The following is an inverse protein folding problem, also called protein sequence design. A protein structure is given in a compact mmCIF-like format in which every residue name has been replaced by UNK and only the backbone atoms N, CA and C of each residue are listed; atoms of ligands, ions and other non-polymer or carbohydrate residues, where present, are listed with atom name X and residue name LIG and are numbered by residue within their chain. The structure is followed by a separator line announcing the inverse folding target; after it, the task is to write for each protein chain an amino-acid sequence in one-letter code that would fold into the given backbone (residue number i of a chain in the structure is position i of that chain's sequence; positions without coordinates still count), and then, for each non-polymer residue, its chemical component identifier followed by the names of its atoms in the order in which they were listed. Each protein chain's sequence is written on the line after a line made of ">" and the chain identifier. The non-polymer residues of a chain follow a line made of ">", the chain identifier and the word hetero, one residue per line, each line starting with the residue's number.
data_IF_273107314712
#
_entry.id   IF_273107314712
#
_cell.length_a   1.000
_cell.length_b   1.000
_cell.length_c   1.000
_cell.angle_alpha   90.00
_cell.angle_beta   90.00
_cell.angle_gamma   90.00
#
_symmetry.space_group_name_H-M   'P 1'
#
loop_
_entity.id
_entity.type
_entity.pdbx_description
1 polymer ?
#
# COMPACT_ATOMS: atom_id res chain seq x y z
N UNK A 1 27.15 29.35 13.61
CA UNK A 1 26.26 28.68 14.45
C UNK A 1 25.59 27.64 13.51
N UNK A 2 25.07 27.26 13.02
CA UNK A 2 24.23 26.44 11.98
C UNK A 2 25.05 25.53 11.26
N UNK A 3 26.44 26.01 10.81
CA UNK A 3 27.42 24.93 10.08
C UNK A 3 27.99 24.36 10.97
N UNK A 4 27.84 24.65 12.15
CA UNK A 4 28.45 23.72 13.64
C UNK A 4 27.70 22.46 13.90
N UNK A 5 26.24 22.79 14.02
CA UNK A 5 25.45 22.09 14.40
C UNK A 5 24.88 21.01 13.19
N UNK A 6 25.52 21.40 11.82
CA UNK A 6 24.92 20.41 11.29
C UNK A 6 26.54 19.45 10.77
N UNK A 7 28.00 19.34 11.74
CA UNK A 7 29.19 19.36 11.08
C UNK A 7 29.29 19.18 10.02
N UNK A 8 29.29 20.54 9.34
CA UNK A 8 29.51 20.99 7.91
C UNK A 8 30.59 22.21 8.12
N UNK A 9 31.43 22.51 7.46
CA UNK A 9 32.30 24.04 7.18
C UNK A 9 31.58 25.12 6.99
N UNK A 10 31.92 25.60 7.87
CA UNK A 10 31.39 26.93 7.51
C UNK A 10 31.83 27.50 6.81
N UNK A 11 32.47 27.86 5.88
CA UNK A 11 33.34 28.42 4.03
C UNK A 11 32.53 27.86 3.26
N UNK A 12 32.32 26.50 3.36
CA UNK A 12 31.90 25.29 2.19
C UNK A 12 29.82 26.07 2.29
N UNK A 13 29.71 25.99 3.52
CA UNK A 13 28.01 26.15 3.36
C UNK A 13 27.60 27.68 3.00
N UNK A 14 28.90 28.82 3.81
CA UNK A 14 28.10 29.95 2.63
C UNK A 14 28.49 29.95 1.74
N UNK A 15 29.34 29.17 0.50
CA UNK A 15 29.91 29.70 -0.96
C UNK A 15 28.42 29.00 -1.27
N UNK A 16 27.93 27.71 -0.67
CA UNK A 16 26.97 27.05 -1.54
C UNK A 16 25.56 27.70 -1.24
N UNK A 17 25.32 28.69 -0.20
CA UNK A 17 24.11 29.36 0.34
C UNK A 17 24.22 30.96 -1.07
N UNK A 18 25.42 31.49 -1.13
CA UNK A 18 25.94 32.60 -1.58
C UNK A 18 26.48 32.55 -3.54
N UNK A 19 26.32 31.22 -3.61
CA UNK A 19 26.82 31.07 -5.02
C UNK A 19 26.17 29.71 -5.75
N UNK A 20 25.52 29.75 -7.06
CA UNK A 20 25.58 28.16 -7.63
C UNK A 20 26.30 28.04 -8.83
N UNK A 21 26.47 26.41 -9.05
CA UNK A 21 27.11 26.21 -10.00
C UNK A 21 26.79 25.68 -11.36
N UNK A 22 26.84 25.99 -12.44
CA UNK A 22 26.49 25.73 -13.34
C UNK A 22 27.28 25.05 -14.27
N UNK A 23 27.55 23.81 -14.62
CA UNK A 23 28.00 22.99 -15.88
C UNK A 23 27.13 23.10 -17.53
N UNK A 24 28.45 23.78 -17.88
CA UNK A 24 28.55 24.18 -19.50
C UNK A 24 29.45 23.38 -20.22
N UNK A 25 28.89 22.56 -21.22
CA UNK A 25 30.51 22.34 -22.18
C UNK A 25 31.92 21.12 -21.84
N UNK A 26 31.90 20.97 -20.47
CA UNK A 26 32.56 20.31 -19.84
C UNK A 26 32.84 21.30 -18.61
N UNK A 27 32.80 22.47 -18.91
CA UNK A 27 33.47 23.64 -17.56
C UNK A 27 32.14 23.98 -17.03
N UNK A 28 33.04 24.47 -15.92
CA UNK A 28 32.49 24.77 -14.40
C UNK A 28 32.09 25.79 -14.05
N UNK A 29 30.99 26.31 -14.29
CA UNK A 29 31.27 28.17 -13.74
C UNK A 29 30.13 28.20 -12.00
N UNK A 30 31.21 28.89 -11.96
CA UNK A 30 30.17 29.12 -10.70
C UNK A 30 29.99 30.75 -10.54
N UNK A 31 28.47 30.98 -9.95
CA UNK A 31 28.46 32.37 -10.18
C UNK A 31 27.61 32.90 -8.61
N UNK A 32 27.70 33.85 -8.50
CA UNK A 32 27.26 34.21 -6.79
C UNK A 32 25.80 34.75 -6.81
N UNK A 33 25.10 34.46 -6.53
CA UNK A 33 23.10 34.31 -5.90
C UNK A 33 22.89 35.66 -5.39
N UNK A 34 21.73 36.09 -6.07
CA UNK A 34 21.37 37.48 -5.52
C UNK A 34 21.38 37.47 -3.99
N UNK A 35 20.78 38.95 -3.49
CA UNK A 35 20.34 38.59 -2.01
C UNK A 35 18.78 37.70 -2.03
N UNK A 36 17.40 37.81 -2.83
CA UNK A 36 17.09 37.01 -2.92
C UNK A 36 17.13 35.58 -3.36
N UNK A 37 17.77 35.27 -4.17
CA UNK A 37 18.11 34.10 -4.83
C UNK A 37 18.96 33.09 -3.98
N UNK A 38 20.20 34.10 -2.75
CA UNK A 38 20.85 33.30 -1.68
C UNK A 38 19.35 33.07 -0.92
N UNK A 39 18.58 33.61 -0.21
CA UNK A 39 17.11 33.50 0.62
C UNK A 39 16.65 32.50 -0.26
N UNK A 40 15.98 32.58 -1.06
CA UNK A 40 15.23 30.85 -1.73
C UNK A 40 16.02 30.10 -1.10
N UNK A 41 17.15 29.59 -0.96
CA UNK A 41 18.00 28.40 -0.97
C UNK A 41 18.12 28.37 0.02
N UNK A 42 18.41 29.10 1.03
CA UNK A 42 18.71 28.88 2.74
C UNK A 42 17.03 28.58 3.13
N UNK A 43 16.32 29.12 2.74
CA UNK A 43 14.71 28.98 2.86
C UNK A 43 14.40 27.53 2.46
N UNK A 44 14.59 27.27 1.02
CA UNK A 44 14.31 25.62 0.79
C UNK A 44 15.48 24.41 1.64
N UNK A 45 16.47 24.83 1.89
CA UNK A 45 17.38 24.35 2.75
C UNK A 45 16.79 24.33 4.07
N UNK A 46 16.09 25.40 4.91
CA UNK A 46 15.27 25.09 5.60
C UNK A 46 14.74 23.98 6.10
N UNK A 47 13.96 24.43 4.92
CA UNK A 47 12.61 23.35 4.77
C UNK A 47 12.91 21.46 4.39
N UNK A 48 14.06 21.97 3.83
CA UNK A 48 14.76 20.25 3.54
C UNK A 48 15.08 19.70 4.45
N UNK A 49 15.71 20.55 6.09
CA UNK A 49 15.90 20.32 7.21
C UNK A 49 14.75 19.72 8.14
N UNK A 50 13.92 21.23 8.09
CA UNK A 50 12.71 20.80 8.74
C UNK A 50 12.44 18.97 8.34
N UNK A 51 11.98 18.13 8.78
CA UNK A 51 11.37 16.98 9.19
C UNK A 51 10.13 17.39 9.44
N UNK A 52 9.53 17.47 8.42
CA UNK A 52 7.56 17.04 8.61
C UNK A 52 7.59 16.48 10.09
N UNK A 53 7.68 16.82 10.89
CA UNK A 53 7.18 16.05 12.40
C UNK A 53 5.72 15.96 12.65
N UNK A 54 4.71 16.17 11.73
CA UNK A 54 3.50 15.95 11.45
C UNK A 54 3.10 14.92 11.46
N UNK A 55 2.83 13.91 12.40
CA UNK A 55 1.85 12.73 12.24
C UNK A 55 0.67 12.81 11.56
N UNK A 56 0.72 12.26 10.04
CA UNK A 56 -0.26 12.27 9.55
C UNK A 56 -0.75 11.01 9.07
N UNK A 57 -2.23 10.47 9.54
CA UNK A 57 -3.23 9.29 9.36
C UNK A 57 -3.83 9.56 8.16
N UNK A 58 -3.10 8.44 7.21
CA UNK A 58 -3.78 8.37 5.65
C UNK A 58 -5.01 7.12 5.94
N UNK A 59 -6.09 7.49 5.43
CA UNK A 59 -6.87 6.79 5.54
C UNK A 59 -7.23 6.20 3.74
N UNK A 60 -6.85 4.87 3.46
CA UNK A 60 -7.29 4.23 2.40
C UNK A 60 -8.15 4.04 1.91
N UNK A 61 -9.41 4.26 0.94
CA UNK A 61 -10.90 3.60 0.63
C UNK A 61 -10.38 3.40 -0.88
N UNK A 62 -10.92 2.06 -1.35
CA UNK A 62 -10.53 1.34 -2.13
C UNK A 62 -11.27 0.18 -2.30
N UNK A 63 -12.04 -0.22 -3.99
CA UNK A 63 -12.59 -1.36 -4.25
C UNK A 63 -11.66 -2.67 -3.29
N UNK A 64 -12.83 -3.19 -2.84
CA UNK A 64 -12.21 -4.67 -2.55
C UNK A 64 -11.67 -5.04 -4.01
N UNK A 65 -11.32 -6.74 -3.82
CA UNK A 65 -11.29 -7.49 -4.77
C UNK A 65 -12.92 -7.93 -6.03
N UNK A 66 -12.69 -7.97 -6.45
CA UNK A 66 -14.53 -7.88 -8.10
C UNK A 66 -13.92 -9.25 -8.75
N UNK A 67 -15.23 -9.58 -8.38
CA UNK A 67 -15.42 -10.93 -9.70
C UNK A 67 -17.34 -10.98 -10.14
N UNK A 68 -17.13 -10.78 -10.67
CA UNK A 68 -18.41 -10.27 -12.22
C UNK A 68 -18.62 -11.60 -13.23
N UNK A 69 -19.96 -11.32 -13.54
CA UNK A 69 -20.42 -12.15 -14.62
C UNK A 69 -19.30 -11.74 -15.90
N UNK A 70 -18.76 -10.58 -15.83
CA UNK A 70 -18.08 -10.47 -17.37
C UNK A 70 -17.32 -8.94 -16.57
N UNK A 71 -16.14 -9.27 -16.28
CA UNK A 71 -14.71 -8.58 -15.86
C UNK A 71 -14.23 -8.09 -17.24
N UNK A 72 -14.14 -6.88 -16.80
CA UNK A 72 -13.16 -6.20 -18.11
C UNK A 72 -12.36 -5.43 -17.62
N UNK A 73 -11.53 -4.27 -18.12
CA UNK A 73 -9.91 -3.97 -18.28
C UNK A 73 -9.87 -3.22 -17.02
N UNK A 74 -10.85 -2.68 -16.11
CA UNK A 74 -11.17 -1.81 -15.42
C UNK A 74 -11.44 -2.54 -13.86
N UNK A 75 -12.40 -4.22 -13.67
CA UNK A 75 -11.97 -4.94 -12.88
C UNK A 75 -10.38 -5.55 -12.62
N UNK A 76 -9.95 -5.70 -13.93
CA UNK A 76 -8.28 -6.62 -13.82
C UNK A 76 -7.43 -5.24 -13.15
N UNK A 77 -7.26 -3.68 -13.14
CA UNK A 77 -6.63 -2.91 -12.41
C UNK A 77 -7.06 -3.21 -10.95
N UNK A 78 -8.59 -2.99 -10.35
CA UNK A 78 -8.65 -3.26 -8.86
C UNK A 78 -8.33 -4.71 -8.51
N UNK A 79 -8.59 -5.61 -9.21
CA UNK A 79 -7.97 -7.06 -9.00
C UNK A 79 -6.49 -7.18 -8.76
N UNK A 80 -5.58 -6.16 -9.45
CA UNK A 80 -4.40 -6.65 -9.71
C UNK A 80 -3.77 -5.09 -8.41
N UNK A 81 -4.56 -3.94 -8.25
CA UNK A 81 -4.66 -3.86 -7.10
C UNK A 81 -4.44 -3.88 -5.96
N UNK A 82 -6.12 -4.80 -5.47
CA UNK A 82 -5.68 -5.79 -4.50
C UNK A 82 -4.85 -6.63 -4.41
N UNK A 83 -4.44 -7.50 -5.29
CA UNK A 83 -2.99 -8.38 -5.34
C UNK A 83 -2.00 -7.74 -4.60
N UNK A 84 -1.63 -6.41 -4.83
CA UNK A 84 -0.68 -5.48 -4.73
C UNK A 84 -0.16 -5.11 -3.06
N UNK A 85 -2.11 -5.13 -2.56
CA UNK A 85 -1.89 -4.76 -1.27
C UNK A 85 -2.03 -5.94 -0.42
N UNK A 86 -2.39 -7.37 -0.94
CA UNK A 86 -2.50 -8.41 -0.27
C UNK A 86 -1.32 -8.92 -0.15
N UNK A 87 -0.02 -8.77 -0.82
CA UNK A 87 1.11 -9.24 -1.17
C UNK A 87 1.67 -8.31 0.02
N UNK A 88 1.77 -7.24 -0.07
CA UNK A 88 2.22 -5.83 0.99
C UNK A 88 2.02 -6.51 2.17
N UNK A 89 0.29 -6.98 2.89
CA UNK A 89 -0.61 -7.31 3.77
C UNK A 89 0.49 -8.36 4.50
N UNK A 90 0.70 -9.55 3.31
CA UNK A 90 1.47 -10.42 4.12
C UNK A 90 2.87 -10.45 4.15
N UNK A 91 3.33 -10.05 3.32
CA UNK A 91 4.64 -9.52 3.52
C UNK A 91 4.88 -8.57 5.13
N UNK A 92 4.08 -7.75 5.09
CA UNK A 92 4.46 -6.72 6.39
C UNK A 92 4.04 -7.50 7.70
N UNK A 93 3.08 -8.12 7.66
CA UNK A 93 1.89 -8.70 8.81
C UNK A 93 3.49 -9.83 9.34
N UNK A 94 3.40 -10.45 8.43
CA UNK A 94 4.03 -12.20 9.05
C UNK A 94 5.70 -11.99 8.90
N UNK A 95 6.15 -10.92 8.37
CA UNK A 95 7.55 -10.68 8.24
C UNK A 95 7.61 -9.87 9.70
N UNK A 96 7.03 -8.89 9.93
CA UNK A 96 6.77 -8.02 11.17
C UNK A 96 6.85 -9.17 12.53
N UNK A 97 5.80 -9.92 12.41
CA UNK A 97 5.06 -11.41 13.13
C UNK A 97 6.32 -12.09 13.57
N UNK A 98 7.55 -12.73 12.51
CA UNK A 98 8.21 -13.57 12.63
C UNK A 98 9.24 -12.62 13.62
N UNK A 99 9.73 -11.20 13.09
CA UNK A 99 10.43 -10.48 13.86
C UNK A 99 10.33 -10.67 15.14
N UNK A 100 8.79 -10.07 15.45
CA UNK A 100 8.78 -10.12 16.93
C UNK A 100 8.67 -11.78 17.41
N UNK A 101 8.58 -12.54 17.33
CA UNK A 101 8.95 -13.94 17.65
C UNK A 101 10.36 -14.56 17.53
N UNK A 102 11.09 -13.77 16.96
CA UNK A 102 13.04 -13.83 17.27
C UNK A 102 13.35 -12.89 17.76
N UNK A 103 12.64 -11.91 18.11
CA UNK A 103 12.68 -11.02 19.51
C UNK A 103 12.69 -11.28 20.72
N UNK A 104 11.63 -12.41 20.95
CA UNK A 104 11.09 -13.67 21.68
C UNK A 104 11.91 -14.02 22.41
N UNK A 105 12.63 -14.48 21.91
CA UNK A 105 13.51 -15.72 21.68
C UNK A 105 12.65 -17.08 21.36
N UNK A 106 11.70 -16.89 20.37
CA UNK A 106 10.34 -18.21 20.39
C UNK A 106 11.09 -19.06 18.65
N UNK A 107 11.42 -20.28 18.70
CA UNK A 107 11.80 -20.88 17.90
C UNK A 107 10.34 -21.18 17.00
N UNK A 108 10.48 -20.28 15.86
CA UNK A 108 9.11 -20.35 14.81
C UNK A 108 9.56 -20.88 13.58
N UNK A 109 8.39 -22.25 13.34
CA UNK A 109 8.09 -22.77 12.42
C UNK A 109 7.68 -21.45 10.62
N UNK A 110 8.70 -21.57 9.85
CA UNK A 110 8.71 -20.39 8.76
C UNK A 110 7.27 -21.11 8.26
N UNK A 111 5.70 -19.62 8.26
CA UNK A 111 4.93 -19.88 7.83
C UNK A 111 4.91 -19.78 6.42
N UNK A 112 4.45 -20.85 5.60
CA UNK A 112 4.42 -21.20 4.51
C UNK A 112 3.26 -20.13 4.01
N UNK A 113 3.15 -19.41 3.01
CA UNK A 113 1.81 -18.40 2.08
C UNK A 113 2.17 -18.75 0.92
N UNK A 114 0.64 -18.52 0.37
CA UNK A 114 0.85 -18.56 -1.34
C UNK A 114 1.82 -17.12 -1.62
N UNK A 115 3.02 -17.10 -2.31
CA UNK A 115 3.41 -16.13 -3.25
C UNK A 115 3.12 -16.06 -4.25
N UNK A 116 2.35 -14.57 -4.38
CA UNK A 116 1.73 -13.99 -5.46
C UNK A 116 2.67 -13.01 -6.74
N UNK A 117 3.92 -12.79 -5.85
CA UNK A 117 4.79 -12.15 -6.67
C UNK A 117 4.82 -12.47 -8.17
N UNK A 118 4.96 -13.59 -8.87
CA UNK A 118 4.97 -14.25 -9.93
C UNK A 118 3.59 -12.82 -10.80
N UNK A 119 2.34 -13.57 -10.53
CA UNK A 119 1.69 -12.64 -10.96
C UNK A 119 1.30 -11.23 -11.22
N UNK A 120 2.23 -10.40 -9.73
CA UNK A 120 2.34 -9.06 -9.54
C UNK A 120 3.82 -8.95 -10.77
N UNK A 121 4.28 -9.52 -11.54
CA UNK A 121 5.70 -9.17 -11.83
C UNK A 121 5.18 -8.83 -12.94
N UNK A 122 3.95 -10.36 -13.51
CA UNK A 122 3.79 -10.25 -15.14
C UNK A 122 3.03 -8.60 -15.35
N UNK A 123 2.58 -8.36 -14.61
CA UNK A 123 1.40 -6.76 -14.91
C UNK A 123 2.08 -5.41 -14.50
N UNK A 124 3.20 -5.74 -13.60
CA UNK A 124 3.64 -4.82 -13.15
C UNK A 124 5.02 -4.47 -12.85
N UNK A 125 5.73 -5.45 -13.98
CA UNK A 125 7.27 -5.17 -13.97
C UNK A 125 6.99 -4.61 -15.50
N UNK A 126 8.37 -3.79 -16.14
CA UNK A 126 8.26 -3.80 -17.62
C UNK A 126 8.17 -5.02 -18.70
N UNK A 127 7.68 -4.69 -19.38
CA UNK A 127 7.08 -6.35 -20.17
C UNK A 127 8.60 -6.19 -20.98
N UNK A 128 9.10 -7.42 -20.12
CA UNK A 128 10.39 -8.20 -21.06
C UNK A 128 10.20 -8.83 -22.10
N UNK A 129 11.08 -8.87 -22.99
CA UNK A 129 10.76 -10.00 -23.95
C UNK A 129 10.17 -11.57 -24.30
N UNK A 130 9.79 -11.74 -22.76
CA UNK A 130 9.42 -12.97 -22.24
C UNK A 130 7.72 -12.80 -22.07
N UNK A 131 6.83 -12.37 -22.70
CA UNK A 131 5.82 -12.48 -22.24
C UNK A 131 4.73 -13.27 -22.70
N UNK A 132 4.99 -14.25 -23.88
CA UNK A 132 4.84 -15.30 -24.26
C UNK A 132 5.32 -16.57 -23.38
N UNK A 133 6.13 -16.66 -22.69
CA UNK A 133 6.59 -17.65 -21.81
C UNK A 133 5.87 -17.45 -20.43
N UNK A 134 5.82 -15.91 -20.00
CA UNK A 134 4.54 -15.59 -18.55
C UNK A 134 2.83 -16.27 -18.88
N UNK A 135 2.87 -16.09 -20.17
CA UNK A 135 1.46 -16.80 -20.66
C UNK A 135 1.16 -18.42 -20.33
N UNK A 136 2.14 -18.66 -20.10
CA UNK A 136 2.50 -19.95 -19.61
C UNK A 136 2.43 -20.69 -18.28
N UNK A 137 2.05 -19.62 -17.31
CA UNK A 137 2.41 -19.92 -16.15
C UNK A 137 0.84 -20.45 -15.38
N UNK A 138 1.01 -20.96 -14.60
CA UNK A 138 -0.34 -21.70 -13.94
C UNK A 138 -1.05 -21.09 -13.21
N UNK A 139 -0.73 -19.51 -13.39
CA UNK A 139 -1.80 -18.61 -12.72
C UNK A 139 -2.86 -17.96 -14.28
N UNK A 140 -2.43 -18.20 -15.27
CA UNK A 140 -2.99 -17.92 -16.83
C UNK A 140 -3.53 -19.10 -17.15
N UNK A 141 -5.00 -19.04 -17.87
CA UNK A 141 -5.74 -19.98 -18.38
C UNK A 141 -6.82 -19.24 -19.89
N UNK A 142 -6.38 -19.99 -20.83
CA UNK A 142 -7.49 -19.51 -22.09
C UNK A 142 -9.08 -20.43 -22.11
N UNK A 143 -9.98 -19.73 -21.58
CA UNK A 143 -11.31 -20.64 -21.84
C UNK A 143 -11.63 -21.20 -23.27
N UNK A 144 -11.59 -22.30 -23.22
CA UNK A 144 -11.98 -22.88 -25.06
C UNK A 144 -13.49 -22.74 -25.74
N UNK A 145 -14.48 -21.08 -25.20
CA UNK A 145 -15.50 -21.21 -26.10
C UNK A 145 -15.97 -19.37 -25.32
N UNK A 146 -14.88 -18.57 -25.08
CA UNK A 146 -15.06 -17.55 -25.06
C UNK A 146 -14.27 -16.69 -25.75
N UNK A 147 -14.71 -15.81 -26.89
CA UNK A 147 -13.67 -14.92 -28.03
C UNK A 147 -12.91 -14.03 -26.46
N UNK A 148 -11.93 -13.86 -26.64
CA UNK A 148 -11.05 -12.91 -26.11
C UNK A 148 -11.28 -13.08 -24.76
N UNK A 149 -11.50 -14.09 -24.17
CA UNK A 149 -11.17 -14.74 -23.25
C UNK A 149 -10.44 -15.02 -22.36
N UNK A 150 -9.95 -14.44 -21.24
CA UNK A 150 -8.82 -15.13 -20.12
C UNK A 150 -9.10 -15.31 -19.01
N UNK A 151 -8.64 -16.11 -18.13
CA UNK A 151 -8.62 -16.62 -16.62
C UNK A 151 -6.96 -16.20 -16.54
N UNK A 152 -7.16 -16.18 -14.86
CA UNK A 152 -6.49 -15.35 -14.09
C UNK A 152 -6.81 -15.98 -12.91
N UNK A 153 -5.99 -16.90 -12.15
CA UNK A 153 -5.98 -17.60 -10.77
C UNK A 153 -5.04 -16.40 -9.87
N UNK A 154 -6.02 -15.29 -9.05
CA UNK A 154 -5.93 -14.47 -7.72
C UNK A 154 -5.89 -14.93 -6.84
N UNK A 155 -5.02 -14.60 -6.06
CA UNK A 155 -4.78 -15.19 -4.53
C UNK A 155 -6.88 -15.20 -3.83
N UNK A 156 -7.64 -13.99 -4.02
CA UNK A 156 -9.19 -14.80 -4.32
C UNK A 156 -9.57 -15.72 -5.12
N UNK A 157 -8.85 -16.20 -5.78
CA UNK A 157 -9.67 -17.04 -6.55
C UNK A 157 -9.26 -17.02 -7.88
N UNK A 158 -10.30 -17.89 -9.33
CA UNK A 158 -10.11 -17.81 -10.32
C UNK A 158 -10.88 -16.92 -11.06
N UNK A 159 -11.01 -15.86 -12.10
CA UNK A 159 -11.10 -14.63 -12.61
C UNK A 159 -10.87 -14.44 -14.17
N UNK A 160 -12.45 -14.79 -14.73
CA UNK A 160 -12.40 -14.46 -15.85
C UNK A 160 -12.49 -13.29 -16.34
N UNK A 161 -11.91 -12.83 -17.49
CA UNK A 161 -11.59 -11.22 -18.03
C UNK A 161 -12.16 -11.15 -19.77
N UNK A 162 -12.97 -10.41 -20.35
CA UNK A 162 -13.02 -10.66 -21.25
C UNK A 162 -12.46 -9.21 -21.69
N UNK A 163 -10.98 -9.43 -22.87
CA UNK A 163 -10.31 -8.50 -23.21
C UNK A 163 -10.61 -7.92 -24.56
N UNK A 164 -11.89 -7.85 -25.11
CA UNK A 164 -12.66 -6.64 -25.46
C UNK A 164 -13.07 -5.16 -25.21
N UNK A 165 -12.46 -4.30 -26.14
CA UNK A 165 -12.13 -3.12 -25.72
C UNK A 165 -10.67 -2.72 -24.84
N UNK A 166 -9.89 -3.60 -24.44
CA UNK A 166 -8.89 -3.33 -23.27
C UNK A 166 -7.88 -2.19 -24.06
N UNK A 167 -7.26 -1.96 -25.26
CA UNK A 167 -6.53 -1.68 -26.02
C UNK A 167 -7.30 -0.16 -25.79
N UNK A 168 -8.73 0.09 -26.16
CA UNK A 168 -9.30 1.18 -26.33
C UNK A 168 -9.39 2.11 -24.95
N UNK A 169 -9.80 1.18 -24.15
CA UNK A 169 -9.55 1.43 -22.74
C UNK A 169 -8.62 2.49 -22.11
N UNK A 170 -7.39 1.46 -22.52
CA UNK A 170 -6.05 1.65 -21.69
C UNK A 170 -5.35 2.94 -22.45
N UNK A 171 -5.47 3.18 -23.94
CA UNK A 171 -5.32 4.17 -24.56
C UNK A 171 -6.30 5.69 -24.13
N UNK A 172 -7.11 5.59 -23.59
CA UNK A 172 -7.63 6.94 -23.06
C UNK A 172 -7.12 8.08 -22.85
N UNK A 173 -7.28 8.64 -23.85
CA UNK A 173 -6.21 9.44 -23.44
C UNK A 173 -6.90 10.85 -24.87
N UNK A 174 -7.60 12.43 -24.72
CA UNK A 174 -7.55 13.12 -25.22
C UNK A 174 -6.37 13.79 -26.59
N UNK A 175 -6.90 13.06 -27.66
CA UNK A 175 -5.94 14.09 -28.85
C UNK A 175 -5.52 15.41 -28.15
N UNK A 176 -3.98 15.50 -28.80
CA UNK A 176 -3.49 17.08 -28.81
C UNK A 176 -4.05 18.22 -29.21
N UNK A 177 -4.69 18.05 -30.32
CA UNK A 177 -5.27 18.96 -30.94
C UNK A 177 -6.83 19.16 -30.13
N UNK A 178 -7.52 18.67 -29.29
CA UNK A 178 -8.80 18.75 -28.59
C UNK A 178 -8.05 19.50 -27.26
N UNK A 179 -6.77 18.67 -26.99
CA UNK A 179 -6.55 19.22 -25.92
C UNK A 179 -5.98 20.90 -26.09
N UNK A 180 -5.49 21.32 -26.85
CA UNK A 180 -5.24 22.76 -27.58
C UNK A 180 -6.72 23.72 -27.26
N UNK A 181 -7.57 23.26 -28.66
CA UNK A 181 -8.91 23.80 -27.98
C UNK A 181 -9.48 23.84 -26.85
N UNK A 182 -9.49 23.00 -25.92
CA UNK A 182 -10.13 23.15 -25.07
C UNK A 182 -9.08 24.35 -23.99
N UNK A 183 -7.97 24.48 -24.23
CA UNK A 183 -7.04 25.77 -23.52
C UNK A 183 -7.89 26.88 -24.55
N UNK A 184 -8.31 26.86 -25.45
CA UNK A 184 -8.63 27.98 -25.70
C UNK A 184 -10.54 28.45 -25.78
N UNK A 185 -10.65 27.38 -24.77
CA UNK A 185 -12.20 27.89 -24.29
C UNK A 185 -11.83 29.14 -23.44
N UNK A 186 -13.24 29.64 -23.76
CA UNK A 186 -13.48 31.08 -22.72
C UNK A 186 -14.12 31.16 -21.53
N UNK A 187 -14.37 29.49 -21.17
CA UNK A 187 -14.74 28.71 -20.06
C UNK A 187 -13.61 28.78 -18.75
N UNK A 188 -12.98 29.70 -17.87
CA UNK A 188 -11.90 29.27 -17.22
C UNK A 188 -12.13 28.27 -16.39
N UNK A 189 -13.10 27.55 -15.95
CA UNK A 189 -13.05 26.33 -15.31
C UNK A 189 -12.41 25.05 -16.35
N UNK A 190 -12.56 25.19 -17.54
CA UNK A 190 -12.58 24.34 -18.58
C UNK A 190 -11.00 24.61 -19.54
N UNK A 191 -10.50 25.53 -19.19
CA UNK A 191 -9.60 26.30 -19.74
C UNK A 191 -8.48 25.86 -18.42
N UNK A 192 -8.61 26.06 -17.24
CA UNK A 192 -8.01 25.68 -16.04
C UNK A 192 -8.11 24.05 -16.46
N UNK A 193 -8.67 23.59 -16.31
CA UNK A 193 -8.58 22.08 -15.94
C UNK A 193 -7.75 21.34 -17.25
N UNK A 194 -7.87 22.08 -18.10
CA UNK A 194 -6.70 21.09 -19.32
C UNK A 194 -5.22 22.41 -19.36
N UNK A 195 -4.81 23.12 -18.97
CA UNK A 195 -3.93 24.15 -18.66
C UNK A 195 -2.67 22.94 -17.63
N UNK A 196 -3.29 22.62 -16.71
CA UNK A 196 -2.55 22.43 -15.41
C UNK A 196 -1.97 20.86 -15.77
N UNK A 197 -0.74 20.72 -16.22
CA UNK A 197 -0.09 19.14 -16.65
C UNK A 197 -0.66 18.46 -15.49
N UNK A 198 -0.59 17.00 -15.60
CA UNK A 198 -1.37 16.00 -14.98
C UNK A 198 -0.15 15.41 -14.01
N UNK A 199 0.22 15.26 -13.07
CA UNK A 199 1.63 14.40 -12.69
C UNK A 199 1.28 12.94 -13.52
N UNK A 200 2.42 12.29 -12.72
CA UNK A 200 2.86 10.60 -13.37
C UNK A 200 1.80 9.83 -12.45
N UNK A 201 1.12 10.20 -11.75
CA UNK A 201 -0.08 9.39 -10.82
C UNK A 201 -1.40 10.20 -11.74
N UNK A 202 -1.02 11.23 -12.41
CA UNK A 202 -2.54 11.32 -12.98
C UNK A 202 -3.35 12.78 -11.78
N UNK A 203 -2.71 13.19 -11.11
CA UNK A 203 -3.31 13.99 -10.47
C UNK A 203 -3.15 15.58 -10.71
N UNK A 204 -3.72 16.93 -10.77
CA UNK A 204 -3.52 18.06 -11.23
C UNK A 204 -2.30 18.17 -10.55
N UNK A 205 -1.14 18.52 -11.10
CA UNK A 205 0.11 18.91 -10.95
C UNK A 205 -0.03 20.52 -10.08
N UNK A 206 -0.31 20.44 -8.41
CA UNK A 206 -0.23 21.64 -7.78
C UNK A 206 0.91 22.70 -8.23
N UNK A 207 0.39 23.94 -8.88
CA UNK A 207 1.61 24.84 -8.59
C UNK A 207 0.67 25.45 -7.51
N UNK A 208 1.97 25.79 -6.59
CA UNK A 208 0.99 26.54 -5.86
C UNK A 208 0.48 28.37 -6.01
N UNK A 209 -0.73 28.07 -5.76
CA UNK A 209 -1.26 29.81 -5.83
C UNK A 209 -0.40 30.40 -5.52
N UNK A 210 0.59 31.31 -5.69
CA UNK A 210 0.70 32.59 -4.41
C UNK A 210 -0.64 33.01 -4.57
N UNK A 211 -0.50 32.82 -3.14
CA UNK A 211 -1.56 33.71 -2.18
C UNK A 211 -1.67 35.33 -2.58
N UNK A 212 -2.72 35.98 -2.48
CA UNK A 212 -3.38 37.19 -2.80
C UNK A 212 -2.53 38.32 -1.74
N UNK A 213 -1.82 39.28 -2.15
CA UNK A 213 -1.52 40.24 -2.19
C UNK A 213 -1.42 41.43 -2.68
N UNK A 214 -2.00 42.55 -2.58
CA UNK A 214 -3.07 43.97 -2.90
C UNK A 214 -1.20 44.50 -3.51
N UNK A 215 -1.41 45.19 -4.76
CA UNK A 215 -0.67 45.82 -5.16
C UNK A 215 1.03 46.34 -5.61
N UNK A 216 1.21 46.48 -7.27
CA UNK A 216 1.42 47.35 -7.84
C UNK A 216 1.84 47.03 -9.45
N UNK A 217 1.19 47.80 -10.22
CA UNK A 217 2.17 48.20 -11.54
C UNK A 217 3.40 48.19 -11.67
N UNK A 218 3.91 47.35 -12.49
CA UNK A 218 5.20 47.46 -13.23
C UNK A 218 5.37 46.35 -13.80
N UNK A 219 5.74 48.05 -15.18
CA UNK A 219 6.46 47.06 -16.44
C UNK A 219 7.18 46.13 -16.74
N UNK A 220 7.18 44.89 -17.04
CA UNK A 220 7.78 43.79 -17.71
C UNK A 220 8.04 43.90 -19.13
N UNK A 221 9.43 44.05 -19.81
CA UNK A 221 9.74 44.16 -21.12
C UNK A 221 10.14 42.67 -21.15
N UNK A 222 9.82 42.45 -22.69
CA UNK A 222 9.79 41.43 -23.73
C UNK A 222 11.51 40.61 -23.48
N UNK A 223 12.10 39.70 -23.91
CA UNK A 223 12.96 39.11 -23.63
C UNK A 223 12.83 38.51 -25.28
N UNK A 224 14.26 38.16 -25.49
CA UNK A 224 14.33 38.47 -27.15
C UNK A 224 14.04 37.20 -28.51
N UNK A 225 13.83 37.87 -29.35
CA UNK A 225 13.28 37.26 -30.74
C UNK A 225 14.77 36.65 -30.95
N UNK A 226 14.68 35.18 -31.44
CA UNK A 226 15.39 34.57 -32.25
C UNK A 226 14.90 34.60 -33.43
N UNK A 227 15.59 35.58 -34.46
CA UNK A 227 15.46 35.63 -35.66
C UNK A 227 15.82 34.54 -36.66
N UNK A 228 14.00 34.06 -37.45
CA UNK A 228 13.63 33.17 -38.38
C UNK A 228 14.04 34.21 -40.03
N UNK A 229 15.28 33.50 -40.26
CA UNK A 229 15.51 34.30 -41.94
C UNK A 229 14.25 33.57 -42.89
N UNK A 230 13.44 34.52 -43.49
CA UNK A 230 12.30 34.68 -44.48
C UNK A 230 12.79 34.41 -46.13
N UNK A 231 12.64 33.28 -46.19
CA UNK A 231 13.12 33.21 -47.84
C UNK A 231 11.68 33.37 -48.48
N UNK A 232 11.06 34.30 -49.05
CA UNK A 232 9.93 34.99 -50.05
C UNK A 232 9.95 33.65 -51.38
N UNK A 233 8.45 32.68 -50.90
CA UNK A 233 8.21 32.33 -52.73
C UNK A 233 6.92 32.33 -52.28
N UNK A 234 6.72 33.32 -53.97
CA UNK A 234 5.09 33.60 -54.19
C UNK A 234 4.05 32.45 -54.63
N UNK A 235 2.76 32.82 -54.13
CA UNK A 235 1.90 32.41 -54.87
C UNK A 235 0.42 31.00 -53.97
N UNK A 236 -0.38 31.41 -53.45
CA UNK A 236 -1.84 30.98 -53.33
C UNK A 236 -2.27 29.40 -52.66
N UNK A 237 -3.25 29.66 -51.70
CA UNK A 237 -4.41 29.29 -51.52
C UNK A 237 -4.00 28.88 -50.11
N UNK A 238 -5.05 29.68 -48.75
CA UNK A 238 -4.63 29.46 -47.44
C UNK A 238 -5.14 28.08 -46.81
N UNK A 239 -4.37 27.41 -46.63
CA UNK A 239 -4.99 26.02 -45.72
C UNK A 239 -4.10 26.21 -44.38
N UNK A 240 -4.52 26.37 -43.45
CA UNK A 240 -4.45 26.58 -41.56
C UNK A 240 -3.52 25.25 -41.58
N UNK A 241 -2.32 25.25 -41.96
CA UNK A 241 -1.23 23.54 -41.85
C UNK A 241 -0.62 24.48 -40.09
N UNK A 242 -1.48 23.99 -39.10
CA UNK A 242 -0.38 24.02 -37.76
C UNK A 242 1.03 23.17 -37.89
N UNK A 243 1.92 23.44 -37.97
CA UNK A 243 3.49 22.72 -37.68
C UNK A 243 2.69 21.50 -36.70
N UNK A 244 3.07 20.51 -37.19
CA UNK A 244 3.16 19.46 -36.05
C UNK A 244 4.36 19.51 -35.40
N UNK A 245 4.10 19.87 -34.35
CA UNK A 245 5.19 20.09 -33.37
C UNK A 245 5.27 18.41 -32.52
N UNK A 246 5.98 17.76 -33.40
CA UNK A 246 5.99 16.30 -32.77
C UNK A 246 6.70 16.25 -31.19
N UNK A 247 5.68 16.45 -30.42
CA UNK A 247 6.01 16.06 -29.09
C UNK A 247 6.46 14.77 -28.64
N UNK A 248 7.53 14.78 -29.14
CA UNK A 248 7.87 13.21 -28.38
C UNK A 248 7.71 12.00 -27.06
N UNK A 249 6.31 12.88 -26.67
CA UNK A 249 5.71 12.49 -25.70
C UNK A 249 5.29 11.13 -25.37
N UNK A 250 6.10 9.72 -25.48
CA UNK A 250 5.20 8.57 -25.46
C UNK A 250 3.66 8.78 -24.53
N UNK A 251 2.69 8.99 -25.66
CA UNK A 251 1.23 8.94 -24.75
C UNK A 251 1.19 7.97 -23.76
N UNK A 252 1.34 8.46 -22.19
CA UNK A 252 1.46 7.43 -21.30
C UNK A 252 -0.57 6.97 -21.05
N UNK A 253 -0.08 5.61 -21.38
CA UNK A 253 -1.67 4.21 -21.10
C UNK A 253 -2.35 4.60 -19.66
N UNK A 254 -3.37 4.70 -19.51
CA UNK A 254 -4.27 4.22 -18.78
C UNK A 254 -3.35 3.26 -17.65
N UNK A 255 -3.53 1.91 -17.55
CA UNK A 255 -2.27 1.18 -17.09
C UNK A 255 -1.30 1.54 -16.78
N UNK A 256 -0.28 2.40 -17.38
CA UNK A 256 0.87 3.25 -16.94
C UNK A 256 0.78 4.33 -15.69
N UNK A 257 -0.58 5.37 -15.60
CA UNK A 257 -0.76 5.61 -15.10
C UNK A 257 -1.43 5.11 -13.64
N UNK A 258 -1.88 3.95 -13.37
CA UNK A 258 -2.41 3.08 -12.32
C UNK A 258 -1.32 2.30 -12.24
N UNK A 259 -0.50 1.94 -13.08
CA UNK A 259 0.62 1.78 -12.27
C UNK A 259 1.98 2.92 -11.21
N UNK A 260 1.74 3.73 -11.70
CA UNK A 260 2.59 4.96 -11.11
C UNK A 260 1.69 5.34 -9.63
N UNK A 261 0.05 5.35 -9.77
CA UNK A 261 -0.55 5.68 -8.56
C UNK A 261 -0.25 4.42 -7.52
N UNK A 262 -0.29 3.38 -7.95
CA UNK A 262 -0.19 2.50 -7.12
C UNK A 262 1.25 2.02 -6.51
N UNK A 263 2.32 2.20 -7.50
CA UNK A 263 3.42 2.38 -6.45
C UNK A 263 3.85 3.29 -5.27
N UNK A 264 3.05 4.93 -6.16
CA UNK A 264 3.18 5.94 -5.11
C UNK A 264 2.40 5.62 -4.05
N UNK A 265 1.27 4.97 -3.99
CA UNK A 265 0.39 4.60 -2.66
C UNK A 265 1.31 3.68 -1.63
N UNK A 266 1.97 2.80 -2.29
CA UNK A 266 2.62 1.61 -1.65
C UNK A 266 3.87 2.14 -0.77
N UNK A 267 4.73 2.86 -1.63
CA UNK A 267 5.53 4.14 -0.94
C UNK A 267 5.26 4.51 0.59
N UNK A 268 3.92 5.41 0.92
CA UNK A 268 3.36 6.19 1.47
C UNK A 268 2.74 4.99 2.79
N UNK A 269 2.47 3.66 2.18
CA UNK A 269 1.63 3.01 3.36
C UNK A 269 3.34 1.99 4.19
N UNK A 270 4.05 1.89 3.29
CA UNK A 270 5.79 1.30 3.80
C UNK A 270 6.19 1.93 5.04
N UNK A 271 6.15 3.47 4.72
CA UNK A 271 6.52 4.59 5.70
C UNK A 271 5.73 4.51 6.82
N UNK A 272 4.57 4.02 6.76
CA UNK A 272 3.60 4.47 7.86
C UNK A 272 3.39 3.17 8.71
N UNK A 273 2.66 3.27 10.08
CA UNK A 273 2.23 1.62 10.71
C UNK A 273 0.62 1.51 10.15
N UNK A 274 0.45 0.59 9.23
CA UNK A 274 -0.66 0.14 8.50
C UNK A 274 -1.51 -0.44 9.49
N UNK A 275 -2.96 -0.19 9.57
CA UNK A 275 -3.59 -1.08 10.05
C UNK A 275 -5.10 -1.07 8.86
N UNK A 276 -5.62 -2.05 8.85
CA UNK A 276 -6.58 -3.10 8.22
C UNK A 276 -7.98 -3.09 8.65
N UNK A 277 -8.90 -2.64 7.88
CA UNK A 277 -10.29 -2.49 8.11
C UNK A 277 -10.99 -3.39 7.06
N UNK A 278 -11.01 -4.29 7.28
CA UNK A 278 -12.15 -5.10 6.35
C UNK A 278 -13.50 -5.06 6.82
N UNK A 279 -14.49 -4.37 5.49
CA UNK A 279 -15.64 -4.27 5.63
C UNK A 279 -16.24 -5.49 4.33
N UNK A 280 -17.76 -5.82 5.20
CA UNK A 280 -18.03 -7.10 4.54
C UNK A 280 -20.01 -6.66 4.73
N UNK A 281 -20.57 -6.93 3.51
CA UNK A 281 -21.57 -6.43 3.28
C UNK A 281 -22.75 -7.92 3.20
N UNK A 282 -23.61 -7.35 4.47
CA UNK A 282 -24.26 -8.42 4.57
C UNK A 282 -25.04 -9.23 3.65
N UNK A 283 -25.88 -8.55 2.63
CA UNK A 283 -26.78 -8.73 1.70
C UNK A 283 -27.02 -8.15 0.15
N UNK A 284 -26.84 -7.91 -1.05
CA UNK A 284 -27.08 -6.82 -1.74
C UNK A 284 -28.59 -5.81 -1.61
N UNK A 285 -29.67 -6.77 -0.97
CA UNK A 285 -30.62 -5.60 -0.65
C UNK A 285 -30.80 -4.38 -0.08
N UNK A 286 -29.17 -3.99 0.52
CA UNK A 286 -29.46 -3.14 1.49
C UNK A 286 -30.12 -3.25 2.97
N UNK A 287 -30.57 -4.59 2.81
CA UNK A 287 -31.56 -4.89 3.89
C UNK A 287 -30.74 -5.12 5.48
N UNK A 288 -31.28 -4.55 6.86
CA UNK A 288 -30.90 -4.62 8.32
C UNK A 288 -31.25 -5.93 8.35
N UNK A 289 -30.39 -6.99 8.92
CA UNK A 289 -31.06 -8.31 9.61
C UNK A 289 -31.25 -9.29 8.71
N UNK A 290 -31.23 -9.25 7.28
CA UNK A 290 -31.06 -10.10 6.41
C UNK A 290 -29.79 -10.85 6.08
N UNK A 291 -29.37 -11.66 6.46
CA UNK A 291 -28.05 -11.78 6.15
C UNK A 291 -27.88 -13.49 4.99
N UNK A 292 -26.89 -13.06 3.89
CA UNK A 292 -26.70 -14.01 2.99
C UNK A 292 -25.22 -14.19 2.71
N UNK A 293 -25.36 -15.42 3.78
CA UNK A 293 -24.20 -16.49 3.84
C UNK A 293 -23.30 -17.07 2.96
N UNK A 294 -23.49 -16.88 1.57
CA UNK A 294 -22.87 -17.30 0.05
C UNK A 294 -22.02 -16.06 0.39
N UNK A 295 -22.63 -14.93 0.05
CA UNK A 295 -22.18 -13.63 -0.20
C UNK A 295 -20.97 -13.00 0.82
N UNK A 296 -21.07 -13.41 1.97
CA UNK A 296 -20.53 -13.21 3.37
C UNK A 296 -19.41 -14.59 3.10
N UNK A 297 -19.61 -15.45 2.77
CA UNK A 297 -18.49 -15.99 2.62
C UNK A 297 -17.66 -15.92 1.35
N UNK A 298 -17.86 -15.80 0.14
CA UNK A 298 -17.42 -15.35 -0.85
C UNK A 298 -16.18 -14.05 -0.79
N UNK A 299 -17.07 -13.11 0.21
CA UNK A 299 -16.03 -11.43 0.47
C UNK A 299 -15.41 -12.42 1.71
N UNK A 300 -15.18 -12.95 2.70
CA UNK A 300 -14.45 -13.24 3.53
C UNK A 300 -13.22 -13.96 2.49
N UNK A 301 -13.42 -14.99 1.92
CA UNK A 301 -12.72 -15.20 1.01
C UNK A 301 -11.59 -14.24 0.36
N UNK A 302 -12.29 -13.47 -0.16
CA UNK A 302 -11.80 -12.26 -1.39
C UNK A 302 -11.16 -11.34 -0.43
N UNK A 303 -11.49 -10.99 0.87
CA UNK A 303 -10.58 -10.47 1.53
C UNK A 303 -9.34 -10.84 2.23
N UNK A 304 -8.93 -11.74 2.17
CA UNK A 304 -8.03 -12.56 2.40
C UNK A 304 -7.89 -12.83 3.82
N UNK A 305 -9.27 -12.75 4.72
CA UNK A 305 -9.50 -12.58 6.48
C UNK A 305 -9.13 -14.19 6.29
N UNK A 306 -10.01 -15.13 5.66
CA UNK A 306 -9.27 -16.56 5.50
C UNK A 306 -8.00 -17.64 5.55
N UNK A 307 -7.67 -16.35 5.20
CA UNK A 307 -5.83 -17.17 4.63
C UNK A 307 -5.19 -16.14 5.75
N UNK A 308 -4.87 -15.37 6.52
CA UNK A 308 -4.31 -14.90 7.20
C UNK A 308 -4.85 -15.52 8.45
N UNK A 309 -6.31 -15.85 8.97
CA UNK A 309 -6.46 -16.45 10.17
C UNK A 309 -5.99 -17.89 9.81
N UNK A 310 -6.06 -18.44 8.93
CA UNK A 310 -5.27 -19.99 8.58
C UNK A 310 -3.73 -19.78 9.22
N UNK A 311 -3.07 -18.91 8.16
CA UNK A 311 -1.23 -18.18 9.13
C UNK A 311 -1.47 -17.91 10.11
N UNK A 312 -2.27 -17.12 10.80
CA UNK A 312 -2.22 -16.99 12.46
C UNK A 312 -2.46 -18.03 13.01
N UNK A 313 -2.98 -19.26 12.68
CA UNK A 313 -3.00 -20.33 13.66
C UNK A 313 -2.26 -21.31 13.25
N UNK A 314 -1.15 -20.97 12.36
CA UNK A 314 0.33 -21.82 12.70
C UNK A 314 0.97 -21.06 12.96
N UNK A 315 1.28 -20.07 13.60
CA UNK A 315 1.74 -19.30 14.53
C UNK A 315 0.74 -18.71 16.25
N UNK A 316 2.13 -18.17 17.03
CA UNK A 316 1.00 -18.01 18.02
C UNK A 316 0.54 -16.76 18.21
N UNK A 317 -0.70 -17.09 17.69
CA UNK A 317 -1.55 -15.56 17.52
C UNK A 317 -2.33 -15.11 19.07
N UNK A 318 -1.90 -15.15 19.85
CA UNK A 318 -2.24 -14.80 21.64
C UNK A 318 -0.78 -15.19 22.07
N UNK A 319 -0.77 -13.81 22.48
CA UNK A 319 0.25 -13.01 23.64
C UNK A 319 -0.32 -12.45 24.58
N UNK A 320 0.08 -13.41 26.09
CA UNK A 320 -0.50 -13.10 27.50
C UNK A 320 0.20 -12.58 28.45
N UNK A 321 0.18 -11.12 28.97
CA UNK A 321 1.57 -11.32 30.16
C UNK A 321 1.31 -12.32 30.99
N UNK A 322 2.46 -12.49 31.61
CA UNK A 322 2.23 -13.47 32.41
C UNK A 322 1.52 -12.83 33.81
N UNK A 323 1.39 -12.02 34.30
CA UNK A 323 0.40 -11.81 35.52
C UNK A 323 -0.87 -11.99 35.29
N UNK A 324 -1.25 -11.32 33.53
CA UNK A 324 -2.54 -11.36 33.58
C UNK A 324 -3.22 -13.15 33.44
N UNK A 325 -2.17 -13.63 33.14
CA UNK A 325 -2.24 -15.48 32.68
C UNK A 325 -2.73 -16.09 34.13
N UNK A 326 -1.57 -15.96 34.96
CA UNK A 326 -1.24 -16.24 36.63
C UNK A 326 -2.80 -15.67 37.23
N UNK A 327 -3.33 -14.32 37.14
CA UNK A 327 -4.05 -14.07 37.84
C UNK A 327 -5.69 -14.87 37.23
N UNK A 328 -5.35 -15.09 36.19
CA UNK A 328 -7.01 -15.98 35.39
C UNK A 328 -6.93 -17.31 35.48
N UNK A 329 -5.75 -18.17 35.49
CA UNK A 329 -5.81 -19.46 35.47
C UNK A 329 -4.55 -20.29 36.40
N UNK A 330 -4.20 -19.74 37.76
CA UNK A 330 -3.75 -20.00 38.68
C UNK A 330 -4.48 -21.61 39.10
N UNK A 331 -5.99 -21.09 39.27
CA UNK A 331 -6.95 -22.08 40.00
C UNK A 331 -6.89 -23.31 39.32
N UNK A 332 -5.75 -23.54 38.24
CA UNK A 332 -6.12 -25.03 37.62
C UNK A 332 -4.88 -25.65 37.80
N UNK A 333 -3.88 -25.03 38.55
CA UNK A 333 -3.01 -25.66 38.97
C UNK A 333 -2.59 -25.60 40.55
N UNK A 334 -2.91 -24.61 40.68
CA UNK A 334 -2.58 -24.21 42.58
C UNK A 334 -4.00 -24.37 43.32
N UNK A 335 -4.05 -24.25 44.68
CA UNK A 335 -4.91 -23.67 45.70
C UNK A 335 -5.55 -22.39 45.40
N UNK A 336 -6.71 -22.47 45.76
CA UNK A 336 -7.42 -20.92 45.82
C UNK A 336 -7.02 -19.81 46.93
N UNK A 337 -6.50 -20.51 47.76
CA UNK A 337 -5.94 -19.92 48.95
C UNK A 337 -3.99 -19.27 48.46
N UNK A 338 -3.51 -20.02 47.96
CA UNK A 338 -2.43 -20.03 47.36
C UNK A 338 -2.01 -18.68 46.12
N UNK A 339 -1.45 -17.66 46.51
CA UNK A 339 -1.05 -16.89 45.68
C UNK A 339 0.70 -16.91 45.25
N UNK A 340 0.63 -17.35 43.69
CA UNK A 340 1.90 -17.89 43.39
C UNK A 340 2.47 -17.16 42.51
N UNK A 341 4.02 -17.16 42.95
CA UNK A 341 4.31 -16.04 42.28
C UNK A 341 4.32 -15.46 40.90
N UNK A 342 4.59 -14.22 40.50
CA UNK A 342 4.80 -14.30 38.45
C UNK A 342 6.21 -14.56 38.34
N UNK A 343 6.35 -15.64 38.16
CA UNK A 343 7.06 -16.13 36.97
C UNK A 343 6.91 -17.57 36.03
N UNK A 344 7.84 -17.85 35.00
CA UNK A 344 8.07 -18.71 33.91
C UNK A 344 7.37 -20.03 34.34
N UNK A 345 7.96 -20.44 35.64
CA UNK A 345 7.80 -21.57 36.53
C UNK A 345 6.42 -21.64 36.78
N UNK A 346 5.64 -20.86 36.91
CA UNK A 346 4.06 -20.53 37.35
C UNK A 346 3.75 -20.87 36.51
N UNK A 347 3.86 -19.89 35.17
CA UNK A 347 2.99 -20.18 33.77
C UNK A 347 3.46 -21.53 33.71
N UNK A 348 4.62 -22.53 33.44
CA UNK A 348 4.72 -23.62 32.47
C UNK A 348 3.92 -24.72 33.91
N UNK A 349 4.04 -24.31 35.08
CA UNK A 349 3.04 -25.39 35.75
C UNK A 349 1.43 -25.03 35.36
N UNK A 350 1.06 -24.42 35.16
CA UNK A 350 -0.55 -23.88 35.10
C UNK A 350 -0.10 -24.76 34.02
N UNK A 351 -0.28 -24.64 33.09
CA UNK A 351 0.07 -25.27 31.04
C UNK A 351 0.44 -26.86 30.78
N UNK A 352 1.49 -27.33 31.85
CA UNK A 352 1.94 -28.57 32.22
C UNK A 352 0.81 -29.39 32.99
N UNK A 353 -0.04 -29.12 33.85
CA UNK A 353 -0.54 -29.25 34.88
C UNK A 353 -2.35 -29.60 33.52
N UNK A 354 -2.61 -28.46 33.19
CA UNK A 354 -3.90 -28.60 31.89
C UNK A 354 -3.23 -29.31 30.71
N UNK A 355 -2.28 -29.70 30.39
CA UNK A 355 -1.68 -30.46 29.10
C UNK A 355 -1.56 -30.04 28.35
N UNK A 356 -1.53 -28.37 28.42
CA UNK A 356 -1.95 -27.83 26.69
C UNK A 356 -0.57 -28.19 26.15
N UNK A 357 -0.72 -28.20 24.63
CA UNK A 357 -0.15 -28.01 23.38
C UNK A 357 0.64 -26.86 22.92
N UNK A 358 1.59 -26.81 22.31
CA UNK A 358 1.44 -25.77 21.20
C UNK A 358 1.33 -24.20 21.73
N UNK A 359 2.41 -24.24 23.31
CA UNK A 359 2.38 -23.13 24.14
C UNK A 359 4.21 -22.62 23.93
N UNK A 360 4.32 -21.47 23.95
CA UNK A 360 5.81 -21.12 24.26
C UNK A 360 6.18 -20.30 25.35
N UNK A 361 7.20 -19.91 25.74
CA UNK A 361 7.45 -18.54 26.89
C UNK A 361 7.98 -17.27 26.00
N UNK A 362 7.48 -16.32 25.49
CA UNK A 362 8.15 -15.13 25.05
C UNK A 362 8.59 -14.26 25.96
N UNK A 363 9.71 -13.18 25.54
CA UNK A 363 10.11 -12.53 26.87
C UNK A 363 10.65 -11.27 25.71
N UNK A 364 9.87 -10.06 25.56
CA UNK A 364 10.20 -8.73 25.64
C UNK A 364 10.91 -8.23 26.23
N UNK A 365 11.60 -6.99 26.13
CA UNK A 365 12.72 -6.17 26.37
C UNK A 365 12.07 -5.60 27.65
N UNK A 366 10.92 -6.04 27.91
CA UNK A 366 10.43 -4.82 29.02
C UNK A 366 8.78 -5.81 29.57
N UNK A 367 8.72 -7.05 29.43
CA UNK A 367 7.64 -7.65 29.83
C UNK A 367 7.77 -9.45 28.96
N UNK A 368 7.33 -10.11 29.77
CA UNK A 368 7.36 -11.79 29.62
C UNK A 368 5.74 -11.88 29.37
N UNK A 369 5.72 -12.82 28.50
CA UNK A 369 4.48 -13.22 27.70
C UNK A 369 4.09 -15.25 27.74
N UNK A 370 2.87 -15.56 27.79
CA UNK A 370 2.86 -16.75 27.15
C UNK A 370 2.23 -16.55 25.99
N UNK A 371 2.83 -17.26 25.25
CA UNK A 371 2.25 -17.67 23.66
C UNK A 371 1.69 -18.34 23.34
N UNK A 372 0.45 -18.54 22.98
CA UNK A 372 -0.14 -19.49 22.59
C UNK A 372 -0.77 -19.87 21.17
N UNK A 373 -1.13 -21.20 20.22
CA UNK A 373 -1.17 -20.96 19.55
C UNK A 373 -2.75 -21.28 19.27
N UNK A 374 -3.49 -20.51 18.56
CA UNK A 374 -5.25 -20.38 18.40
C UNK A 374 -5.60 -21.54 18.55
N UNK A 375 -5.39 -22.61 18.47
CA UNK A 375 -5.86 -23.91 18.88
C UNK A 375 -6.03 -24.91 20.09
N UNK A 376 -4.48 -24.29 20.91
CA UNK A 376 -4.43 -24.10 22.41
C UNK A 376 -5.66 -23.39 23.01
N UNK A 377 -5.73 -22.17 22.58
CA UNK A 377 -6.87 -21.47 23.37
C UNK A 377 -8.35 -22.01 23.01
N UNK A 378 -8.52 -22.17 21.91
CA UNK A 378 -9.98 -22.39 21.57
C UNK A 378 -10.28 -24.07 22.07
N UNK A 379 -9.04 -25.04 22.06
CA UNK A 379 -9.18 -26.41 22.19
C UNK A 379 -8.43 -27.08 23.70
N UNK A 380 -9.86 -26.89 24.52
CA UNK A 380 -10.09 -28.52 25.59
C UNK A 380 -11.35 -28.64 25.33
N UNK A 381 -11.35 -30.07 24.57
CA UNK A 381 -11.99 -30.93 24.51
C UNK A 381 -13.35 -30.94 22.85
N UNK A 382 -13.10 -31.98 21.77
CA UNK A 382 -13.54 -32.85 21.31
C UNK A 382 -13.61 -34.06 21.94
N UNK A 383 -14.44 -34.66 22.71
CA UNK A 383 -14.52 -36.16 23.49
C UNK A 383 -13.45 -36.85 24.15
N UNK A 384 -13.94 -37.22 25.47
CA UNK A 384 -13.92 -38.37 25.99
C UNK A 384 -12.69 -38.94 26.34
N UNK A 385 -12.28 -39.39 27.72
CA UNK A 385 -11.88 -39.90 29.04
C UNK A 385 -13.72 -39.53 29.79
N UNK A 386 -15.06 -39.89 29.82
CA UNK A 386 -15.67 -39.82 30.94
C UNK A 386 -15.43 -41.24 32.02
N UNK A 387 -15.77 -41.07 32.96
CA UNK A 387 -15.36 -41.68 34.44
C UNK A 387 -14.29 -41.57 34.77
N UNK A 388 -13.71 -41.21 36.16
CA UNK A 388 -14.40 -41.05 37.08
C UNK A 388 -14.00 -39.66 37.64
N UNK A 389 -15.06 -38.93 38.83
CA UNK A 389 -14.67 -38.46 39.61
C UNK A 389 -15.95 -37.46 39.73
N UNK A 390 -16.27 -37.32 41.00
CA UNK A 390 -18.00 -36.75 40.89
C UNK A 390 -16.85 -34.49 41.22
N UNK A 391 -16.13 -34.88 41.90
CA UNK A 391 -15.08 -33.57 41.73
C UNK A 391 -15.12 -32.33 40.64
N UNK A 392 -15.23 -32.71 39.42
CA UNK A 392 -15.03 -32.56 38.11
C UNK A 392 -15.78 -31.19 37.88
N UNK A 393 -16.92 -31.46 38.46
CA UNK A 393 -18.29 -30.14 38.18
C UNK A 393 -18.33 -28.70 38.20
N UNK A 394 -16.97 -28.59 39.37
CA UNK A 394 -16.66 -27.27 39.51
C UNK A 394 -15.23 -26.65 38.52
N UNK A 395 -14.06 -27.65 38.12
CA UNK A 395 -13.42 -27.96 36.98
C UNK A 395 -14.30 -27.47 35.41
N UNK A 396 -15.52 -28.21 35.36
CA UNK A 396 -16.10 -27.75 34.33
C UNK A 396 -16.34 -26.98 34.18
N UNK A 397 -16.82 -25.81 34.75
CA UNK A 397 -18.02 -24.78 34.75
C UNK A 397 -16.34 -23.38 34.23
N UNK A 398 -15.49 -23.94 35.12
CA UNK A 398 -14.20 -22.88 34.59
C UNK A 398 -12.91 -23.13 33.01
N UNK A 399 -13.08 -24.08 32.48
CA UNK A 399 -13.24 -24.66 31.54
C UNK A 399 -14.25 -24.12 30.29
N UNK A 400 -15.31 -23.92 30.65
CA UNK A 400 -16.29 -23.05 29.66
C UNK A 400 -16.27 -22.15 29.62
N UNK A 401 -15.18 -20.94 30.64
CA UNK A 401 -14.49 -20.17 30.31
C UNK A 401 -13.72 -19.61 29.47
N UNK A 402 -12.93 -20.70 29.22
CA UNK A 402 -11.76 -20.57 28.40
C UNK A 402 -12.52 -20.49 26.49
N UNK A 403 -13.70 -20.74 26.57
CA UNK A 403 -14.35 -20.76 25.28
C UNK A 403 -14.75 -19.53 24.77
N UNK A 404 -15.28 -18.34 25.58
CA UNK A 404 -15.38 -17.05 25.34
C UNK A 404 -14.62 -16.12 25.24
#
# INVERSE_FOLDING_TARGET
>A
MTASLLCIRSDELREALTSHCVVARGETIVRPNTVEKATEVRDAMSKALEEDKEQNIGILDIFGFENFKRNSFEQLCINIANEQIQFYFNQHIFAWEQDEYLNEGVDVRVIEYEDNRPLLDLFLQKPMEKFEDNLKSKNFSRPMRVDLGFGINHYAGKVVYNASGFLSKNRDTLPADIILLLRSSENELISRLVTNPLTKTGNLAHTKAKGTGSGKFGSRQPSPQRSVNIVKGENGAESIHHPRETTNMRTQTVASYFRYSLMDLLSKMVAGQPHFVRCIKPNNERQAHNFDKEKVLIQLRYTGILETAKIRRQGYSHRILFANFIQRYYMLAFRVDEEPAVSPETCTAILEKTKLENWALGKTKDSFHVLMFSSAFRGHMVRKSMADDKTKAKQDAVIVQLQA
#
